data_IF_453020851712
#
_entry.id   IF_453020851712
#
_cell.length_a   1.000
_cell.length_b   1.000
_cell.length_c   1.000
_cell.angle_alpha   90.00
_cell.angle_beta   90.00
_cell.angle_gamma   90.00
#
_symmetry.space_group_name_H-M   'P 1'
#
loop_
_entity.id
_entity.type
_entity.pdbx_description
1 polymer ?
#
# COMPACT_ATOMS: atom_id res chain seq x y z
N UNK A 1 -3.48 27.29 -1.45
CA UNK A 1 -4.00 26.80 -0.64
C UNK A 1 -2.86 25.27 -0.68
N UNK A 2 -2.09 25.47 0.06
CA UNK A 2 -1.64 23.87 0.23
C UNK A 2 -2.18 23.18 1.48
N UNK A 3 -3.50 22.23 0.89
CA UNK A 3 -3.66 20.70 1.31
C UNK A 3 -2.37 19.91 1.32
N UNK A 4 -1.58 19.65 2.26
CA UNK A 4 -0.85 18.38 2.60
C UNK A 4 -1.34 17.61 3.68
N UNK A 5 -2.27 16.56 3.70
CA UNK A 5 -2.49 15.34 4.90
C UNK A 5 -1.77 14.93 4.38
N UNK A 6 -0.44 15.11 5.24
CA UNK A 6 0.89 13.59 5.20
C UNK A 6 0.70 12.14 4.82
N UNK A 7 -0.69 11.78 5.39
CA UNK A 7 -0.92 10.79 4.98
C UNK A 7 -0.84 10.60 3.43
N UNK A 8 -1.35 11.41 2.64
CA UNK A 8 -1.86 11.21 1.14
C UNK A 8 -0.34 11.73 0.53
N UNK A 9 1.01 11.88 1.07
CA UNK A 9 2.22 12.26 0.12
C UNK A 9 3.06 11.13 0.11
N UNK A 10 2.45 9.93 1.64
CA UNK A 10 3.45 8.73 1.39
C UNK A 10 2.41 7.59 -0.32
N UNK A 11 1.88 7.70 -0.21
CA UNK A 11 1.06 7.01 -1.80
C UNK A 11 1.48 7.31 -2.74
N UNK A 12 1.85 8.62 -3.29
CA UNK A 12 2.33 9.13 -4.55
C UNK A 12 3.95 8.70 -4.91
N UNK A 13 4.45 8.86 -3.22
CA UNK A 13 6.10 8.75 -3.52
C UNK A 13 6.14 7.11 -3.98
N UNK A 14 5.31 5.83 -3.52
CA UNK A 14 5.66 4.83 -3.52
C UNK A 14 5.55 4.63 -4.98
N UNK A 15 4.81 4.56 -5.74
CA UNK A 15 4.01 4.14 -6.80
C UNK A 15 5.74 4.89 -7.92
N UNK A 16 5.97 5.75 -7.26
CA UNK A 16 7.21 6.99 -8.45
C UNK A 16 8.70 6.23 -8.34
N UNK A 17 8.69 6.27 -6.70
CA UNK A 17 9.85 4.85 -6.44
C UNK A 17 9.89 3.77 -7.15
N UNK A 18 8.69 3.28 -7.16
CA UNK A 18 9.11 1.70 -7.80
C UNK A 18 9.32 2.24 -9.49
N UNK A 19 8.82 3.12 -9.94
CA UNK A 19 8.69 3.38 -11.34
C UNK A 19 10.09 3.66 -11.68
N UNK A 20 10.44 4.47 -11.00
CA UNK A 20 11.70 4.50 -10.93
C UNK A 20 12.68 4.23 -11.10
N UNK A 21 12.26 2.82 -10.36
CA UNK A 21 13.69 1.49 -10.09
C UNK A 21 13.40 0.38 -11.03
N UNK A 22 12.81 1.35 -12.28
CA UNK A 22 11.97 0.45 -13.58
C UNK A 22 10.82 -0.79 -13.24
N UNK A 23 10.06 -0.52 -12.11
CA UNK A 23 8.85 -1.73 -12.17
C UNK A 23 8.01 -1.09 -13.02
N UNK A 24 7.11 -2.05 -13.45
CA UNK A 24 6.19 -1.50 -14.19
C UNK A 24 5.24 -1.89 -12.77
N UNK A 25 4.17 -0.39 -13.07
CA UNK A 25 3.55 -0.24 -12.03
C UNK A 25 1.88 -0.17 -12.25
N UNK A 26 1.26 -0.68 -11.16
CA UNK A 26 -0.43 -0.76 -11.36
C UNK A 26 -0.58 0.33 -10.19
N UNK A 27 -1.17 1.56 -10.36
CA UNK A 27 -1.58 2.13 -9.29
C UNK A 27 -2.97 2.44 -9.65
N UNK A 28 -3.58 1.68 -8.32
CA UNK A 28 -5.10 1.49 -8.40
C UNK A 28 -6.09 2.79 -6.89
N UNK A 29 -6.60 3.28 -7.30
CA UNK A 29 -7.00 4.04 -5.74
C UNK A 29 -8.47 4.51 -6.09
N UNK A 30 -9.39 4.67 -5.40
CA UNK A 30 -11.16 4.63 -5.34
C UNK A 30 -11.41 6.13 -5.71
N UNK A 31 -10.61 7.06 -5.70
CA UNK A 31 -10.16 8.21 -5.59
C UNK A 31 -9.63 9.28 -7.04
N UNK A 32 -10.57 9.33 -7.89
CA UNK A 32 -10.32 9.84 -8.79
C UNK A 32 -9.33 11.00 -9.18
N UNK A 33 -9.61 12.01 -8.10
CA UNK A 33 -8.80 13.37 -7.73
C UNK A 33 -7.16 12.78 -7.21
N UNK A 34 -7.24 12.01 -6.26
CA UNK A 34 -6.01 10.75 -6.25
C UNK A 34 -4.85 10.58 -7.33
N UNK A 35 -6.08 9.79 -8.00
CA UNK A 35 -5.20 9.17 -9.02
C UNK A 35 -4.53 10.49 -10.39
N UNK A 36 -5.33 11.08 -10.56
CA UNK A 36 -5.00 12.29 -11.39
C UNK A 36 -3.57 12.94 -10.41
N UNK A 37 -3.42 13.47 -9.00
CA UNK A 37 -2.58 14.08 -8.65
C UNK A 37 -1.63 13.08 -8.44
N UNK A 38 -1.13 11.89 -8.49
CA UNK A 38 -0.64 10.83 -8.63
C UNK A 38 0.14 10.82 -10.07
N UNK A 39 -0.21 10.95 -10.54
CA UNK A 39 -0.26 11.32 -12.31
C UNK A 39 0.42 12.73 -12.91
N UNK A 40 0.10 13.47 -12.02
CA UNK A 40 0.83 15.01 -12.08
C UNK A 40 2.36 15.04 -11.51
N UNK A 41 2.31 14.24 -10.65
CA UNK A 41 3.75 14.36 -9.65
C UNK A 41 4.93 13.29 -11.13
N UNK A 42 3.92 12.36 -10.84
CA UNK A 42 4.67 11.17 -12.16
C UNK A 42 5.42 12.19 -13.23
N UNK A 43 4.35 12.96 -13.76
CA UNK A 43 4.91 14.17 -14.74
C UNK A 43 5.90 15.20 -14.60
N UNK A 44 5.68 15.82 -13.10
CA UNK A 44 6.36 16.47 -12.60
C UNK A 44 8.06 16.26 -12.49
N UNK A 45 8.09 14.75 -12.04
CA UNK A 45 9.07 13.89 -11.46
C UNK A 45 9.95 13.36 -12.49
N UNK A 46 9.26 13.84 -14.04
CA UNK A 46 10.19 13.30 -15.09
C UNK A 46 9.76 11.70 -15.99
N UNK A 47 9.07 10.87 -14.86
CA UNK A 47 8.35 9.63 -15.36
C UNK A 47 7.01 9.30 -15.63
N UNK A 48 6.80 10.28 -16.90
CA UNK A 48 6.10 10.08 -17.48
C UNK A 48 5.66 8.93 -18.59
N UNK A 49 6.97 8.96 -18.81
CA UNK A 49 6.92 7.81 -20.19
C UNK A 49 7.35 6.02 -19.60
N UNK A 50 7.22 6.31 -18.17
CA UNK A 50 7.92 5.37 -17.25
C UNK A 50 6.36 4.30 -17.55
N UNK A 51 6.56 3.14 -17.51
CA UNK A 51 5.41 1.92 -17.64
C UNK A 51 4.56 1.67 -15.92
N UNK A 52 3.46 2.91 -15.93
CA UNK A 52 2.66 3.03 -15.31
C UNK A 52 0.88 2.78 -15.63
N UNK A 53 0.52 1.96 -14.83
CA UNK A 53 -1.16 2.04 -15.63
C UNK A 53 -2.03 2.44 -14.36
N UNK A 54 -2.38 3.75 -14.47
CA UNK A 54 -3.61 4.51 -13.73
C UNK A 54 -4.64 4.14 -13.51
N UNK A 55 -5.40 3.86 -12.56
CA UNK A 55 -6.48 2.78 -12.37
C UNK A 55 -7.22 3.92 -11.46
N UNK A 56 -8.50 4.19 -11.61
CA UNK A 56 -9.56 4.73 -10.63
C UNK A 56 -10.79 3.74 -10.06
N UNK A 57 -10.08 2.92 -9.37
CA UNK A 57 -11.13 1.86 -9.00
C UNK A 57 -11.24 1.44 -7.32
N UNK A 58 -12.53 0.53 -7.29
CA UNK A 58 -11.75 -0.29 -6.06
C UNK A 58 -11.05 -1.23 -6.28
N UNK A 59 -9.77 -1.28 -4.94
CA UNK A 59 -8.81 -2.01 -4.77
C UNK A 59 -9.06 -3.43 -4.98
N UNK A 60 -9.96 -3.87 -3.99
CA UNK A 60 -10.58 -5.20 -3.75
C UNK A 60 -11.47 -5.98 -4.68
N UNK A 61 -11.96 -5.22 -5.47
CA UNK A 61 -12.73 -5.79 -6.79
C UNK A 61 -11.56 -5.68 -7.75
N UNK A 62 -10.65 -4.68 -7.66
CA UNK A 62 -9.17 -4.77 -9.31
C UNK A 62 -8.66 -6.24 -8.73
N UNK A 63 -8.12 -6.54 -7.19
CA UNK A 63 -7.49 -7.31 -6.94
C UNK A 63 -8.13 -8.67 -7.59
N UNK A 64 -9.61 -8.91 -7.49
CA UNK A 64 -10.43 -10.24 -7.50
C UNK A 64 -10.33 -10.16 -9.17
N UNK A 65 -10.50 -9.00 -10.07
CA UNK A 65 -10.94 -9.15 -11.03
C UNK A 65 -9.37 -10.02 -11.90
N UNK A 66 -8.04 -9.28 -10.98
CA UNK A 66 -6.77 -9.57 -11.25
C UNK A 66 -6.50 -11.26 -11.65
N UNK A 67 -7.38 -12.02 -10.31
CA UNK A 67 -7.13 -13.07 -9.53
C UNK A 67 -7.80 -13.85 -10.80
N UNK A 68 -9.08 -13.33 -11.22
CA UNK A 68 -10.35 -14.53 -12.04
C UNK A 68 -9.15 -14.04 -13.83
N UNK A 69 -8.41 -13.04 -13.93
CA UNK A 69 -7.82 -13.37 -15.06
C UNK A 69 -6.49 -13.95 -15.28
N UNK A 70 -5.76 -14.38 -14.06
CA UNK A 70 -4.95 -15.31 -13.81
C UNK A 70 -3.46 -13.99 -14.41
N UNK A 71 -3.55 -12.85 -13.35
CA UNK A 71 -2.59 -11.97 -13.41
C UNK A 71 -1.77 -11.86 -12.70
N UNK A 72 -0.46 -11.95 -12.35
CA UNK A 72 0.07 -11.76 -10.92
C UNK A 72 1.28 -10.55 -11.27
N UNK A 73 1.67 -10.33 -9.82
CA UNK A 73 2.56 -9.32 -9.60
C UNK A 73 3.70 -9.56 -7.92
N UNK A 74 4.70 -9.56 -8.57
CA UNK A 74 6.14 -9.73 -8.30
C UNK A 74 6.07 -8.48 -6.51
N UNK A 75 5.60 -8.05 -6.91
CA UNK A 75 5.64 -6.74 -5.31
C UNK A 75 4.22 -6.38 -4.92
N UNK A 76 3.76 -6.15 -4.05
CA UNK A 76 2.34 -5.69 -3.39
C UNK A 76 2.93 -4.24 -2.39
N UNK A 77 2.62 -3.22 -2.56
CA UNK A 77 2.71 -2.22 -1.78
C UNK A 77 1.23 -1.72 -1.44
N UNK A 78 0.61 -1.75 -0.08
CA UNK A 78 -0.51 -1.34 0.26
C UNK A 78 -0.27 -0.44 1.95
N UNK A 79 -1.48 0.42 1.45
CA UNK A 79 -2.08 1.60 2.23
C UNK A 79 -3.01 1.93 2.89
N UNK A 80 -4.00 1.13 3.08
CA UNK A 80 -5.28 0.96 2.98
C UNK A 80 -5.49 2.34 4.14
N UNK A 81 -7.14 2.60 4.06
CA UNK A 81 -7.61 3.58 4.58
C UNK A 81 -7.90 3.53 6.00
N UNK A 82 -7.87 3.79 7.15
CA UNK A 82 -8.09 3.74 8.42
C UNK A 82 -9.51 3.38 8.67
N UNK A 83 -10.83 3.99 8.56
CA UNK A 83 -11.69 4.18 7.77
C UNK A 83 -12.54 4.87 6.48
N UNK A 84 -13.51 4.01 6.07
CA UNK A 84 -14.25 4.91 4.78
C UNK A 84 -15.45 3.75 4.94
N UNK A 85 -16.40 4.99 3.68
CA UNK A 85 -17.88 4.59 3.42
C UNK A 85 -17.83 4.11 1.87
N UNK A 86 -18.49 2.78 1.81
CA UNK A 86 -18.73 2.75 0.58
C UNK A 86 -19.73 3.25 -0.15
N UNK A 87 -20.88 2.75 -1.27
CA UNK A 87 -21.33 3.63 -1.86
C UNK A 87 -22.62 3.57 -1.17
N UNK A 88 -23.15 2.08 -0.90
CA UNK A 88 -24.43 1.53 -0.08
C UNK A 88 -24.30 1.65 1.35
N UNK A 89 -23.12 2.51 1.88
CA UNK A 89 -23.29 3.09 3.42
C UNK A 89 -22.42 2.14 4.04
N UNK A 90 -22.30 1.23 3.26
CA UNK A 90 -21.26 -0.33 4.71
C UNK A 90 -20.48 1.31 4.76
N UNK A 91 -19.69 0.12 6.39
CA UNK A 91 -18.60 1.00 6.82
C UNK A 91 -17.28 -0.04 6.73
N UNK A 92 -16.53 0.82 6.25
CA UNK A 92 -15.38 0.24 6.65
C UNK A 92 -14.30 0.88 7.33
N UNK A 93 -13.94 -0.59 8.39
CA UNK A 93 -12.32 0.00 9.35
C UNK A 93 -11.41 -0.89 8.83
N UNK A 94 -10.68 -0.60 9.29
CA UNK A 94 -9.08 -1.20 8.58
C UNK A 94 -8.91 -2.56 9.82
N UNK A 95 -9.19 -1.66 10.89
CA UNK A 95 -9.01 -3.11 12.06
C UNK A 95 -9.73 -4.59 11.88
N UNK A 96 -10.65 -3.89 10.94
CA UNK A 96 -12.13 -5.41 11.25
C UNK A 96 -12.04 -6.07 9.76
N UNK A 97 -11.20 -5.46 8.78
CA UNK A 97 -10.82 -5.91 7.18
C UNK A 97 -9.69 -6.23 6.88
N UNK A 98 -8.66 -5.95 7.71
CA UNK A 98 -6.96 -5.54 6.92
C UNK A 98 -6.81 -7.10 7.09
N UNK A 99 -6.53 -8.35 7.44
CA UNK A 99 -6.67 -9.84 7.13
C UNK A 99 -6.80 -10.54 6.41
N UNK A 100 -8.23 -9.92 5.70
CA UNK A 100 -8.87 -10.65 4.70
C UNK A 100 -8.53 -9.90 3.35
N UNK A 101 -8.00 -8.56 3.70
CA UNK A 101 -7.55 -7.82 2.40
C UNK A 101 -6.27 -8.26 1.91
N UNK A 102 -5.31 -8.54 3.20
CA UNK A 102 -4.29 -9.00 2.73
C UNK A 102 -4.52 -10.27 2.24
N UNK A 103 -5.12 -11.19 2.76
CA UNK A 103 -5.32 -12.48 2.29
C UNK A 103 -5.86 -12.62 0.92
N UNK A 104 -6.91 -11.27 0.28
CA UNK A 104 -7.31 -11.58 -1.04
C UNK A 104 -5.75 -11.46 -1.69
N UNK A 105 -5.44 -9.59 -1.41
CA UNK A 105 -4.49 -9.44 -2.32
C UNK A 105 -3.03 -10.60 -2.31
N UNK A 106 -2.69 -11.25 -1.23
CA UNK A 106 -1.62 -12.63 -1.29
C UNK A 106 -2.06 -13.79 -2.82
N UNK A 107 -3.17 -13.54 -3.31
CA UNK A 107 -4.16 -14.07 -4.58
C UNK A 107 -3.31 -13.60 -5.62
N UNK A 108 -2.87 -12.30 -5.78
CA UNK A 108 -2.51 -12.44 -7.18
C UNK A 108 -0.58 -11.95 -7.20
N UNK A 109 -0.74 -12.55 -5.88
CA UNK A 109 1.50 -12.71 -6.21
C UNK A 109 1.90 -13.73 -7.23
N UNK A 110 2.94 -13.22 -7.48
CA UNK A 110 3.98 -14.57 -8.79
C UNK A 110 4.01 -15.87 -7.63
N UNK A 111 4.76 -16.73 -8.31
CA UNK A 111 5.39 -17.99 -7.86
C UNK A 111 6.65 -17.46 -6.78
N UNK A 112 7.07 -16.38 -7.46
CA UNK A 112 8.52 -15.96 -6.71
C UNK A 112 8.25 -14.68 -6.28
N UNK A 113 7.31 -14.18 -5.45
CA UNK A 113 7.46 -13.19 -5.06
C UNK A 113 8.79 -12.19 -4.23
N UNK A 114 8.82 -11.18 -4.51
CA UNK A 114 9.54 -10.20 -4.10
C UNK A 114 9.56 -9.59 -2.88
N UNK A 115 8.37 -8.74 -2.76
CA UNK A 115 8.15 -8.50 -1.16
C UNK A 115 6.27 -8.01 -1.17
N UNK A 116 5.92 -7.87 0.27
CA UNK A 116 4.50 -7.25 0.90
C UNK A 116 4.82 -6.04 1.55
N UNK A 117 4.81 -5.03 1.02
CA UNK A 117 4.79 -3.82 2.38
C UNK A 117 3.41 -3.25 2.15
N UNK A 118 3.08 -3.22 3.76
CA UNK A 118 1.61 -2.90 4.63
C UNK A 118 1.97 -1.40 5.27
N UNK A 119 1.46 -0.28 5.23
CA UNK A 119 1.38 0.90 5.56
C UNK A 119 0.27 0.76 7.01
N UNK A 120 0.06 1.17 8.15
CA UNK A 120 -1.08 1.60 8.28
C UNK A 120 -1.04 3.05 9.40
N UNK A 121 -1.78 4.00 9.31
CA UNK A 121 -1.77 5.11 10.50
C UNK A 121 -2.71 5.09 11.32
N UNK A 122 -3.50 4.16 11.42
CA UNK A 122 -5.05 3.60 12.01
C UNK A 122 -4.08 3.01 13.73
N UNK A 123 -4.70 4.21 14.84
CA UNK A 123 -4.30 3.77 16.17
C UNK A 123 -4.94 2.62 16.64
N UNK A 124 -4.01 1.69 17.23
CA UNK A 124 -4.60 0.35 17.06
C UNK A 124 -3.79 -0.41 16.71
N UNK A 125 -3.70 -0.61 15.20
CA UNK A 125 -2.84 -1.16 14.93
C UNK A 125 -1.39 -1.07 14.73
N UNK A 126 -0.48 -2.11 15.93
CA UNK A 126 0.38 -1.82 16.05
C UNK A 126 0.93 -2.94 14.97
N UNK A 127 2.62 -2.30 15.09
CA UNK A 127 3.59 -3.38 14.03
C UNK A 127 3.73 -4.80 14.39
N UNK A 128 3.55 -5.44 15.82
CA UNK A 128 3.51 -6.45 15.69
C UNK A 128 2.10 -7.12 15.09
N UNK A 129 1.14 -6.72 15.14
CA UNK A 129 -0.57 -7.25 14.59
C UNK A 129 -0.13 -7.57 13.24
N UNK A 130 0.57 -6.42 12.24
CA UNK A 130 1.07 -6.78 11.07
C UNK A 130 1.94 -7.18 10.78
N UNK A 131 3.01 -7.49 11.33
CA UNK A 131 4.12 -8.82 11.16
C UNK A 131 3.32 -10.11 11.44
N UNK A 132 2.61 -10.45 12.05
CA UNK A 132 1.77 -11.25 12.84
C UNK A 132 0.79 -11.86 11.16
N UNK A 133 -0.31 -11.12 10.95
CA UNK A 133 -0.58 -11.07 9.41
C UNK A 133 -0.18 -11.52 8.36
N UNK A 134 0.78 -11.05 7.84
CA UNK A 134 2.03 -11.31 7.14
C UNK A 134 2.53 -12.33 6.93
N UNK A 135 2.88 -12.90 8.25
CA UNK A 135 3.73 -13.94 8.59
C UNK A 135 2.67 -14.97 8.40
N UNK A 136 1.74 -14.96 9.29
CA UNK A 136 0.15 -15.88 8.89
C UNK A 136 -0.05 -16.06 7.28
N UNK A 137 -0.18 -15.22 6.50
CA UNK A 137 -0.93 -15.25 5.03
C UNK A 137 0.29 -15.61 3.81
N UNK A 138 1.56 -15.04 3.98
CA UNK A 138 2.52 -14.88 3.38
C UNK A 138 3.52 -15.64 3.96
N UNK A 139 4.26 -15.92 4.87
CA UNK A 139 5.27 -17.07 5.49
C UNK A 139 4.58 -17.99 5.30
N UNK A 140 3.54 -18.59 5.71
CA UNK A 140 3.05 -20.03 5.83
C UNK A 140 3.34 -20.56 3.83
N UNK A 141 2.79 -19.77 3.26
CA UNK A 141 3.17 -19.93 1.69
C UNK A 141 4.30 -19.94 1.01
N UNK A 142 5.22 -18.69 1.15
CA UNK A 142 5.94 -18.68 0.33
C UNK A 142 7.33 -18.58 1.26
N UNK A 143 7.39 -18.55 2.79
CA UNK A 143 8.42 -18.64 3.75
C UNK A 143 8.99 -17.40 3.51
N UNK A 144 10.12 -17.03 3.71
CA UNK A 144 10.82 -15.50 4.05
C UNK A 144 10.57 -15.06 4.99
N UNK A 145 11.27 -13.74 5.37
CA UNK A 145 11.06 -12.62 6.86
C UNK A 145 9.85 -11.70 6.60
N UNK A 146 9.84 -11.29 7.95
CA UNK A 146 8.97 -10.32 8.11
C UNK A 146 9.53 -9.27 9.30
N UNK A 147 9.20 -8.17 8.80
CA UNK A 147 9.77 -7.30 9.42
C UNK A 147 8.68 -5.98 9.67
N UNK A 148 8.38 -5.33 10.89
CA UNK A 148 7.84 -4.30 11.55
C UNK A 148 7.87 -3.57 12.12
N UNK A 149 7.86 -2.07 12.49
CA UNK A 149 8.42 -1.19 13.00
C UNK A 149 7.51 0.27 12.76
N UNK A 150 7.47 1.33 14.16
CA UNK A 150 6.73 2.33 13.38
C UNK A 150 7.42 3.23 12.56
N UNK A 151 6.23 3.89 11.76
CA UNK A 151 7.30 4.96 11.30
C UNK A 151 6.57 6.28 12.03
N UNK A 152 7.45 7.25 11.86
CA UNK A 152 8.04 8.20 12.50
C UNK A 152 8.78 9.46 11.57
N UNK A 153 8.44 10.81 12.24
CA UNK A 153 9.69 11.96 10.87
C UNK A 153 10.03 12.35 12.12
N UNK A 154 11.99 12.50 11.74
CA UNK A 154 12.59 13.15 12.84
C UNK A 154 11.85 14.35 13.06
N UNK A 155 12.29 14.76 14.07
CA UNK A 155 12.01 16.39 14.69
C UNK A 155 13.31 16.82 14.60
N UNK A 156 13.63 18.07 14.09
CA UNK A 156 15.42 18.23 14.05
C UNK A 156 15.49 19.23 15.48
N UNK A 157 13.98 20.10 15.83
CA UNK A 157 13.98 20.97 16.68
C UNK A 157 15.09 20.38 17.98
N UNK A 158 14.23 19.05 18.44
CA UNK A 158 14.39 18.06 19.83
C UNK A 158 15.47 16.84 19.85
N UNK A 159 15.26 16.36 18.22
CA UNK A 159 16.22 15.45 18.30
C UNK A 159 15.73 13.85 18.62
N UNK A 160 14.20 13.99 18.54
CA UNK A 160 13.00 13.27 18.68
C UNK A 160 12.74 12.85 17.45
N UNK A 161 11.76 11.65 17.29
CA UNK A 161 10.92 11.08 16.18
C UNK A 161 9.21 11.88 16.72
N UNK A 162 8.51 12.01 15.67
CA UNK A 162 7.10 12.28 15.74
C UNK A 162 6.35 10.80 14.92
N UNK A 163 5.51 10.19 16.33
CA UNK A 163 4.91 8.95 15.65
C UNK A 163 3.94 9.19 14.44
N UNK A 164 4.27 8.35 13.67
CA UNK A 164 2.85 8.51 12.14
C UNK A 164 2.54 7.47 12.04
N UNK A 165 2.67 6.37 12.06
CA UNK A 165 1.85 5.07 11.45
C UNK A 165 2.62 4.00 12.26
N UNK A 166 2.56 2.80 11.33
CA UNK A 166 3.22 1.64 11.61
C UNK A 166 3.67 1.26 10.26
N UNK A 167 4.71 -0.20 9.66
CA UNK A 167 4.91 -0.81 8.65
C UNK A 167 5.30 -1.79 8.84
N UNK A 168 5.14 -2.90 7.89
CA UNK A 168 5.06 -4.34 7.99
C UNK A 168 5.89 -4.34 6.43
N UNK A 169 6.95 -5.48 6.31
CA UNK A 169 7.63 -5.62 5.47
C UNK A 169 7.79 -7.27 5.29
N UNK A 170 6.90 -7.93 4.82
CA UNK A 170 7.84 -9.03 4.26
C UNK A 170 8.62 -9.22 2.69
N UNK A 171 9.62 -10.05 3.13
CA UNK A 171 10.10 -10.24 1.65
C UNK A 171 10.62 -12.03 1.38
N UNK A 172 11.38 -11.85 0.60
CA UNK A 172 11.10 -13.20 0.76
C UNK A 172 12.58 -14.13 0.31
#
# INVERSE_FOLDING_TARGET
RVRSSAASDVYKRQTLACAEAGASVSHVDASKGMVQWARENATVSGLSDKPIRWLVDDCEKFVQREIRRGKTYDAIVMDPPSYGRGPGGEIWKLEDCIYDLVKTCSGVLSDEPLFFLLNSYTTGLSPSVMAYILRDVLGTRFGGNVTADEIGLPVEATGGVLPCGSTAIWQK
#
